data_IF_981826400847
#
_entry.id   IF_981826400847
#
_cell.length_a   1.000
_cell.length_b   1.000
_cell.length_c   1.000
_cell.angle_alpha   90.00
_cell.angle_beta   90.00
_cell.angle_gamma   90.00
#
_symmetry.space_group_name_H-M   'P 1'
#
loop_
_entity.id
_entity.type
_entity.pdbx_description
1 polymer ?
#
# COMPACT_ATOMS: atom_id res chain seq x y z
N UNK A 1 5.82 -1.51 21.92
CA UNK A 1 5.04 -0.27 21.54
C UNK A 1 5.67 0.36 20.11
N UNK A 2 4.84 0.21 18.84
CA UNK A 2 5.24 0.50 17.48
C UNK A 2 5.46 2.11 17.60
N UNK A 3 6.38 2.95 17.60
CA UNK A 3 6.76 3.85 17.35
C UNK A 3 6.14 4.29 16.33
N UNK A 4 6.11 5.96 15.76
CA UNK A 4 6.21 6.06 14.31
C UNK A 4 5.14 6.22 13.93
N UNK A 5 4.10 4.79 14.01
CA UNK A 5 2.85 4.67 12.95
C UNK A 5 1.96 5.48 12.89
N UNK A 6 1.13 5.50 11.99
CA UNK A 6 -0.36 6.51 12.14
C UNK A 6 -0.48 6.37 13.10
N UNK A 7 -0.59 7.89 13.15
CA UNK A 7 -1.34 8.95 14.13
C UNK A 7 -0.86 8.85 15.55
N UNK A 8 0.35 8.22 15.61
CA UNK A 8 1.55 8.74 16.47
C UNK A 8 2.07 9.70 16.65
N UNK A 9 2.62 10.67 17.53
CA UNK A 9 2.62 11.74 17.99
C UNK A 9 4.18 12.23 17.40
N UNK A 10 4.25 13.11 16.80
CA UNK A 10 5.71 13.39 15.96
C UNK A 10 5.98 15.27 16.30
N UNK A 11 7.26 15.61 16.34
CA UNK A 11 7.39 16.48 16.34
C UNK A 11 7.92 16.88 15.13
N UNK A 12 9.13 15.82 14.45
CA UNK A 12 9.52 15.74 13.02
C UNK A 12 9.45 14.55 12.27
N UNK A 13 9.63 14.73 10.80
CA UNK A 13 9.45 13.34 10.31
C UNK A 13 9.97 12.43 10.42
N UNK A 14 11.32 12.41 11.42
CA UNK A 14 12.40 10.92 11.72
C UNK A 14 11.69 10.84 12.79
N UNK A 15 10.79 11.21 13.33
CA UNK A 15 9.64 10.79 14.82
C UNK A 15 8.70 9.54 14.06
N UNK A 16 8.43 9.80 12.44
CA UNK A 16 7.53 8.71 11.88
C UNK A 16 8.66 7.43 11.62
N UNK A 17 8.09 6.33 10.97
CA UNK A 17 8.41 5.55 10.26
C UNK A 17 8.94 6.14 8.86
N UNK A 18 9.94 5.53 8.78
CA UNK A 18 11.10 6.10 7.27
C UNK A 18 9.66 5.87 5.98
N UNK A 19 8.60 4.98 5.47
CA UNK A 19 8.73 5.26 4.49
C UNK A 19 6.93 5.13 4.53
N UNK A 20 6.58 6.44 4.05
CA UNK A 20 5.21 6.63 4.00
C UNK A 20 4.58 7.61 4.93
N UNK A 21 5.35 8.16 5.93
CA UNK A 21 4.81 9.16 6.57
C UNK A 21 5.50 10.33 6.57
N UNK A 22 4.71 11.46 7.10
CA UNK A 22 5.11 13.00 6.98
C UNK A 22 4.76 12.96 8.57
N UNK A 23 5.35 14.31 9.38
CA UNK A 23 4.45 14.35 10.35
C UNK A 23 3.25 15.64 9.97
N UNK A 24 2.21 15.67 10.54
CA UNK A 24 1.32 16.54 10.15
C UNK A 24 1.25 17.41 11.14
N UNK A 25 0.62 19.32 10.73
CA UNK A 25 0.15 20.48 11.68
C UNK A 25 -0.02 19.75 12.64
N UNK A 26 -0.93 18.72 13.10
CA UNK A 26 -1.27 17.95 14.10
C UNK A 26 -0.62 17.46 15.11
N UNK A 27 0.55 17.47 15.07
CA UNK A 27 1.44 16.65 15.55
C UNK A 27 1.31 15.00 15.03
N UNK A 28 0.64 14.37 14.44
CA UNK A 28 0.89 13.26 14.02
C UNK A 28 1.12 13.27 13.09
N UNK A 29 1.92 11.57 12.55
CA UNK A 29 2.17 11.23 11.56
C UNK A 29 1.20 10.53 10.95
N UNK A 30 0.98 11.04 9.61
CA UNK A 30 0.20 10.37 9.07
C UNK A 30 0.68 10.14 7.27
N UNK A 31 -0.17 9.26 6.48
CA UNK A 31 0.25 8.74 4.98
C UNK A 31 1.09 9.94 4.66
N UNK A 32 1.95 9.63 3.69
CA UNK A 32 2.43 10.41 2.31
C UNK A 32 1.05 10.35 1.51
N UNK A 33 1.15 11.49 0.35
CA UNK A 33 0.53 11.01 -1.02
C UNK A 33 0.38 9.93 -1.47
N UNK A 34 -0.04 9.40 -2.19
CA UNK A 34 -0.31 7.96 -2.69
C UNK A 34 0.19 6.36 -1.38
N UNK A 35 -0.06 6.91 -0.55
CA UNK A 35 -0.04 5.94 0.54
C UNK A 35 -1.19 5.88 1.33
N UNK A 36 -1.61 4.76 1.98
CA UNK A 36 -3.06 4.33 2.31
C UNK A 36 -3.02 3.68 3.76
N UNK A 37 -3.51 3.91 4.99
CA UNK A 37 -3.93 3.15 5.72
C UNK A 37 -4.08 1.73 5.26
N UNK A 38 -3.04 0.75 6.12
CA UNK A 38 -4.07 -0.97 6.08
C UNK A 38 -5.29 -0.57 7.23
N UNK A 39 -5.50 -2.03 6.82
CA UNK A 39 -7.34 -2.34 7.85
C UNK A 39 -6.59 -2.23 8.60
N UNK A 40 -5.83 -2.24 9.97
CA UNK A 40 -5.89 -1.83 10.99
C UNK A 40 -5.52 -0.19 11.52
N UNK A 41 -5.45 0.33 10.00
CA UNK A 41 -5.00 2.14 10.56
C UNK A 41 -4.13 2.40 11.42
N UNK A 42 -2.93 1.63 11.32
CA UNK A 42 -1.68 1.41 12.10
C UNK A 42 -0.27 2.23 10.74
N UNK A 43 -0.75 1.22 9.74
CA UNK A 43 0.59 1.46 8.70
C UNK A 43 0.07 2.07 7.55
N UNK A 44 0.96 3.07 6.83
CA UNK A 44 0.87 3.70 5.28
C UNK A 44 1.38 2.41 4.34
N UNK A 45 0.43 2.25 3.84
CA UNK A 45 1.15 1.19 2.43
C UNK A 45 1.21 2.19 1.47
N UNK A 46 2.68 1.99 0.07
CA UNK A 46 2.27 2.53 -0.84
C UNK A 46 1.76 1.95 -1.78
N UNK A 47 1.02 2.83 -2.58
CA UNK A 47 0.09 2.41 -3.74
C UNK A 47 1.51 2.03 -4.90
N UNK A 48 1.16 1.57 -5.68
CA UNK A 48 2.02 0.98 -6.96
C UNK A 48 2.93 1.75 -7.53
N UNK A 49 4.59 1.73 -7.28
CA UNK A 49 5.35 2.43 -8.08
C UNK A 49 6.00 3.22 -7.02
N UNK A 50 5.02 3.30 -6.08
CA UNK A 50 5.61 4.15 -4.74
C UNK A 50 6.19 3.14 -3.66
N UNK A 51 7.45 4.43 -3.00
CA UNK A 51 8.95 3.54 -2.38
C UNK A 51 8.63 2.42 -1.23
N UNK A 52 9.49 1.30 -1.30
CA UNK A 52 9.27 0.52 -0.46
C UNK A 52 10.25 0.00 0.36
N UNK A 53 10.82 -0.79 1.69
CA UNK A 53 11.57 -1.77 1.61
C UNK A 53 11.53 -3.29 1.81
N UNK A 54 10.51 -3.40 2.23
CA UNK A 54 9.80 -4.64 2.92
C UNK A 54 8.36 -4.92 2.07
N UNK A 55 7.85 -6.00 1.68
CA UNK A 55 6.27 -6.33 1.15
C UNK A 55 5.43 -5.59 2.14
N UNK A 56 5.84 -5.59 3.20
CA UNK A 56 4.49 -5.11 4.60
C UNK A 56 4.33 -3.20 4.36
N UNK A 57 4.89 -2.68 3.69
CA UNK A 57 5.00 -1.19 3.39
C UNK A 57 4.39 -1.07 1.74
N UNK A 58 3.89 -2.26 1.41
CA UNK A 58 3.14 -2.00 0.12
C UNK A 58 1.41 -2.54 0.16
N UNK A 59 0.56 -1.96 -0.67
CA UNK A 59 -0.96 -2.48 -0.61
C UNK A 59 -0.75 -4.23 -0.85
N UNK A 60 -2.25 -4.41 -0.12
CA UNK A 60 -2.39 -5.83 -0.53
C UNK A 60 -2.54 -6.12 -1.75
N UNK A 61 -1.75 -7.39 -2.00
CA UNK A 61 -1.67 -7.73 -3.61
C UNK A 61 -0.39 -7.69 -4.06
N UNK A 62 0.03 -6.53 -3.17
CA UNK A 62 2.14 -6.00 -4.14
C UNK A 62 2.87 -6.67 -3.15
N UNK A 63 3.85 -6.56 -3.77
CA UNK A 63 5.67 -6.73 -3.09
C UNK A 63 6.73 -5.73 -3.22
N UNK A 64 7.52 -5.48 -2.48
CA UNK A 64 8.63 -4.75 -2.77
C UNK A 64 9.46 -4.90 -3.86
N UNK A 65 9.21 -4.81 -4.85
CA UNK A 65 10.21 -5.25 -5.97
C UNK A 65 11.47 -4.56 -5.85
N UNK A 66 12.38 -5.68 -5.95
CA UNK A 66 13.79 -5.00 -5.78
C UNK A 66 14.31 -3.74 -4.74
N UNK A 67 13.63 -4.25 -3.68
CA UNK A 67 13.52 -3.58 -2.28
C UNK A 67 13.34 -1.68 -2.55
N UNK A 68 12.50 -1.17 -3.74
CA UNK A 68 12.84 0.12 -4.24
C UNK A 68 11.44 0.28 -4.62
N UNK A 69 10.41 -0.24 -5.28
CA UNK A 69 9.00 0.08 -5.52
C UNK A 69 7.94 -0.76 -5.50
N UNK A 70 6.80 -0.54 -4.86
CA UNK A 70 5.77 -1.25 -4.99
C UNK A 70 5.10 -2.03 -6.54
N UNK A 71 5.08 -3.47 -6.56
CA UNK A 71 4.29 -3.59 -7.95
C UNK A 71 3.61 -5.41 -7.49
N UNK A 72 2.25 -5.23 -8.07
CA UNK A 72 1.48 -6.50 -8.26
C UNK A 72 2.42 -7.58 -7.95
N UNK A 73 2.13 -8.66 -7.22
CA UNK A 73 2.50 -9.82 -7.17
C UNK A 73 1.31 -10.78 -9.08
N UNK A 74 2.67 -11.49 -9.52
CA UNK A 74 2.90 -11.94 -10.28
C UNK A 74 1.63 -12.58 -10.84
N UNK A 75 0.50 -13.12 -9.67
CA UNK A 75 -0.99 -13.56 -9.97
C UNK A 75 -1.86 -12.18 -10.11
N UNK A 76 -1.60 -11.27 -10.11
CA UNK A 76 -2.01 -10.39 -10.47
C UNK A 76 -2.20 -8.77 -11.41
N UNK A 77 -3.27 -8.40 -11.67
CA UNK A 77 -2.89 -6.91 -12.50
C UNK A 77 -3.13 -5.58 -11.87
N UNK A 78 -2.26 -4.54 -12.13
CA UNK A 78 -2.78 -2.90 -11.17
C UNK A 78 -3.64 -3.03 -11.71
N UNK A 79 -4.69 -1.98 -11.46
CA UNK A 79 -5.59 -1.19 -11.55
C UNK A 79 -5.30 -0.29 -12.75
N UNK A 80 -6.02 0.65 -12.86
CA UNK A 80 -6.22 1.61 -13.90
C UNK A 80 -5.56 2.82 -13.03
N UNK A 81 -5.71 3.15 -12.07
CA UNK A 81 -5.54 4.14 -11.61
C UNK A 81 -4.18 3.56 -10.39
N UNK A 82 -3.93 2.46 -10.66
CA UNK A 82 -2.37 2.03 -9.90
C UNK A 82 -2.75 2.15 -7.92
N UNK A 83 -3.96 2.05 -8.10
CA UNK A 83 -4.59 2.06 -6.52
C UNK A 83 -4.61 0.71 -5.44
N UNK A 84 -5.11 -0.72 -6.37
CA UNK A 84 -4.93 -1.71 -6.16
C UNK A 84 -4.68 -2.96 -6.84
N UNK A 85 -4.84 -4.11 -6.82
CA UNK A 85 -3.91 -5.21 -7.48
C UNK A 85 -5.26 -6.02 -7.92
N UNK A 86 -5.78 -6.32 -8.66
CA UNK A 86 -6.67 -6.82 -9.38
C UNK A 86 -6.25 -8.62 -9.46
N UNK A 87 -6.59 -9.70 -9.08
CA UNK A 87 -6.50 -10.92 -9.56
C UNK A 87 -6.94 -11.29 -10.84
N UNK A 88 -6.12 -11.87 -11.45
CA UNK A 88 -6.92 -12.69 -13.07
C UNK A 88 -8.11 -13.22 -12.84
N UNK A 89 -8.44 -13.62 -11.76
CA UNK A 89 -9.93 -14.26 -11.37
C UNK A 89 -11.20 -13.55 -11.71
N UNK A 90 -10.73 -12.27 -10.78
CA UNK A 90 -11.67 -11.14 -10.49
C UNK A 90 -12.18 -10.55 -11.76
N UNK A 91 -11.45 -10.71 -12.50
CA UNK A 91 -11.75 -9.91 -13.81
C UNK A 91 -12.77 -10.78 -14.84
N UNK A 92 -13.12 -12.18 -14.26
CA UNK A 92 -13.58 -12.87 -15.20
C UNK A 92 -15.50 -12.52 -14.80
N UNK A 93 -15.83 -12.13 -13.69
CA UNK A 93 -16.59 -11.74 -13.28
C UNK A 93 -17.04 -10.43 -13.82
N UNK A 94 -16.22 -9.12 -14.09
CA UNK A 94 -16.58 -7.74 -14.39
C UNK A 94 -16.87 -7.86 -15.74
N UNK A 95 -16.31 -8.88 -16.85
CA UNK A 95 -16.37 -8.72 -18.19
C UNK A 95 -17.61 -9.75 -18.11
N UNK A 96 -18.54 -10.58 -17.60
CA UNK A 96 -19.85 -11.16 -17.89
C UNK A 96 -19.17 -12.29 -18.33
N UNK A 97 -17.77 -13.03 -18.40
CA UNK A 97 -17.61 -14.21 -19.00
C UNK A 97 -17.52 -15.42 -17.89
N UNK A 98 -18.72 -15.61 -17.54
CA UNK A 98 -19.05 -17.25 -16.92
C UNK A 98 -17.93 -18.58 -17.41
N UNK A 99 -17.05 -18.87 -17.01
CA UNK A 99 -15.82 -19.44 -17.77
C UNK A 99 -16.45 -20.61 -17.10
N UNK A 100 -17.43 -21.99 -17.37
CA UNK A 100 -17.63 -23.13 -16.74
C UNK A 100 -16.42 -23.70 -16.76
N UNK A 101 -16.01 -24.25 -15.53
CA UNK A 101 -15.12 -25.20 -15.58
C UNK A 101 -15.75 -26.73 -16.07
N UNK A 102 -15.46 -27.21 -17.45
CA UNK A 102 -15.24 -28.28 -17.73
C UNK A 102 -14.49 -29.50 -16.51
#
# INVERSE_FOLDING_TARGET
MYKGTLNSFCRVVVDCKEYGYYCAGNRTCQCLPSYVPNDKGQLCLGLLGEKCKYDEHCIEGAFCYLQDTCKCKDEYRPSFDNMYCLSKYSQEILLGKICRHI
#
